data_IF_222109788493
#
_entry.id   IF_222109788493
#
_cell.length_a   1.000
_cell.length_b   1.000
_cell.length_c   1.000
_cell.angle_alpha   90.00
_cell.angle_beta   90.00
_cell.angle_gamma   90.00
#
_symmetry.space_group_name_H-M   'P 1'
#
loop_
_entity.id
_entity.type
_entity.pdbx_description
1 polymer ?
#
# COMPACT_ATOMS: atom_id res chain seq x y z
N UNK A 1 -1.75 9.97 -9.70
CA UNK A 1 -1.85 9.45 -8.87
C UNK A 1 -1.83 10.49 -7.38
N UNK A 2 -2.20 10.50 -7.42
CA UNK A 2 -2.04 11.33 -5.29
C UNK A 2 -1.78 10.17 -4.39
N UNK A 3 -0.27 10.40 -4.33
CA UNK A 3 0.39 9.38 -3.59
C UNK A 3 0.68 10.19 -2.85
N UNK A 4 0.73 9.65 -1.22
CA UNK A 4 1.12 10.16 0.07
C UNK A 4 2.31 9.26 0.65
N UNK A 5 3.78 9.36 0.59
CA UNK A 5 4.55 8.78 1.31
C UNK A 5 4.71 9.42 2.83
N UNK A 6 4.41 8.04 3.63
CA UNK A 6 4.78 8.46 4.81
C UNK A 6 5.37 7.86 5.56
N UNK A 7 6.91 8.31 5.85
CA UNK A 7 8.11 8.01 6.45
C UNK A 7 8.72 8.48 7.52
N UNK A 8 7.36 8.62 8.70
CA UNK A 8 7.44 8.67 10.09
C UNK A 8 7.35 7.55 9.97
N UNK A 9 8.27 7.23 11.20
CA UNK A 9 8.77 6.16 11.80
C UNK A 9 7.91 5.71 13.63
N UNK A 10 6.29 6.09 12.86
CA UNK A 10 4.91 5.62 13.94
C UNK A 10 4.56 4.44 13.88
N UNK A 11 4.41 3.67 14.22
CA UNK A 11 3.71 2.28 14.58
C UNK A 11 2.61 2.09 13.74
N UNK A 12 2.49 0.96 13.03
CA UNK A 12 1.91 0.78 11.70
C UNK A 12 0.39 0.78 11.74
N UNK A 13 -0.27 0.57 13.06
CA UNK A 13 -1.46 1.03 12.99
C UNK A 13 -1.71 2.83 13.35
N UNK A 14 -0.93 3.78 13.41
CA UNK A 14 -0.58 4.99 13.04
C UNK A 14 -0.67 5.35 11.73
N UNK A 15 -0.51 4.74 10.84
CA UNK A 15 -0.34 5.13 9.47
C UNK A 15 -1.26 4.38 8.83
N UNK A 16 -2.12 3.05 9.04
CA UNK A 16 -3.12 2.85 8.84
C UNK A 16 -4.57 3.66 9.01
N UNK A 17 -4.44 4.11 10.31
CA UNK A 17 -5.20 5.07 10.60
C UNK A 17 -5.04 6.49 9.46
N UNK A 18 -3.80 6.84 9.34
CA UNK A 18 -3.90 8.10 8.91
C UNK A 18 -4.40 7.49 7.05
N UNK A 19 -3.83 6.57 6.77
CA UNK A 19 -4.35 6.48 5.15
C UNK A 19 -5.87 6.32 4.77
N UNK A 20 -6.75 5.99 5.80
CA UNK A 20 -8.01 5.66 6.52
C UNK A 20 -8.72 7.11 6.43
N UNK A 21 -8.48 7.78 7.07
CA UNK A 21 -8.25 9.31 7.15
C UNK A 21 -8.29 10.40 5.40
N UNK A 22 -7.73 9.65 4.79
CA UNK A 22 -7.01 10.25 3.54
C UNK A 22 -8.12 10.02 2.35
N UNK A 23 -9.17 9.10 2.58
CA UNK A 23 -9.65 7.84 1.83
C UNK A 23 -9.08 7.39 0.70
N UNK A 24 -8.07 7.12 0.72
CA UNK A 24 -6.82 6.07 -0.06
C UNK A 24 -7.73 4.54 0.38
N UNK A 25 -8.31 4.16 -1.28
CA UNK A 25 -8.29 2.70 -1.60
C UNK A 25 -7.34 1.93 -1.27
N UNK A 26 -6.16 2.07 -1.39
CA UNK A 26 -4.86 1.25 -1.27
C UNK A 26 -4.10 1.62 -0.11
N UNK A 27 -3.46 0.86 0.61
CA UNK A 27 -1.75 1.32 1.55
C UNK A 27 -0.90 0.19 0.66
N UNK A 28 0.20 0.63 0.16
CA UNK A 28 1.44 -0.60 -0.09
C UNK A 28 2.20 0.02 0.76
N UNK A 29 2.92 -0.99 1.62
CA UNK A 29 3.74 -1.44 2.48
C UNK A 29 4.98 -1.93 2.07
N UNK A 30 5.82 -1.31 2.43
CA UNK A 30 7.43 -1.64 2.18
C UNK A 30 8.25 -1.69 3.32
N UNK A 31 8.43 -3.13 4.11
CA UNK A 31 9.31 -3.13 5.21
C UNK A 31 10.69 -4.05 4.49
N UNK A 32 11.58 -4.23 5.87
CA UNK A 32 12.65 -4.90 5.71
C UNK A 32 12.43 -6.30 5.32
N UNK A 33 11.17 -6.90 5.20
CA UNK A 33 10.86 -8.28 4.27
C UNK A 33 11.07 -8.25 3.10
N UNK A 34 10.08 -7.37 2.80
CA UNK A 34 9.90 -6.69 1.16
C UNK A 34 10.91 -6.46 0.46
N UNK A 35 11.20 -5.43 1.03
CA UNK A 35 13.13 -5.46 0.38
C UNK A 35 14.00 -6.15 0.18
N UNK A 36 13.86 -7.01 1.15
CA UNK A 36 14.70 -8.51 0.89
C UNK A 36 14.38 -9.70 0.26
N UNK A 37 13.00 -9.46 -0.49
CA UNK A 37 12.19 -10.52 -1.07
C UNK A 37 12.20 -9.41 -2.37
N UNK A 38 12.65 -8.61 -2.59
CA UNK A 38 11.87 -8.41 -3.86
C UNK A 38 11.08 -7.59 -4.58
N UNK A 39 10.07 -7.80 -2.89
CA UNK A 39 8.38 -7.59 -3.38
C UNK A 39 7.74 -6.46 -2.50
N UNK A 40 6.38 -6.48 -2.14
CA UNK A 40 5.69 -5.24 -1.86
C UNK A 40 4.11 -5.97 -1.71
N UNK A 41 3.88 -5.37 -0.25
CA UNK A 41 2.40 -5.93 0.18
C UNK A 41 1.36 -5.17 -0.03
N UNK A 42 0.11 -4.96 -0.68
CA UNK A 42 -0.32 -4.22 -1.18
C UNK A 42 -1.10 -4.60 0.03
N UNK A 43 -2.35 -3.69 0.73
CA UNK A 43 -3.66 -3.63 1.12
C UNK A 43 -4.59 -2.91 0.71
N UNK A 44 -5.36 -3.48 0.58
CA UNK A 44 -6.83 -3.04 -0.07
C UNK A 44 -7.48 -2.61 1.74
N UNK A 45 -8.13 -1.12 1.57
CA UNK A 45 -8.14 -0.55 2.55
C UNK A 45 -9.74 -0.67 2.92
N UNK A 46 -10.52 -0.87 1.95
CA UNK A 46 -12.14 -1.11 1.96
C UNK A 46 -12.15 -2.75 2.29
N UNK A 47 -11.98 -3.61 1.41
CA UNK A 47 -11.64 -5.13 1.79
C UNK A 47 -10.82 -5.54 3.30
N UNK A 48 -9.78 -4.83 3.60
CA UNK A 48 -8.50 -5.34 4.30
C UNK A 48 -7.74 -6.45 3.55
N UNK A 49 -8.53 -6.98 2.88
CA UNK A 49 -7.09 -8.12 1.95
C UNK A 49 -5.68 -7.02 2.20
N UNK A 50 -4.69 -8.16 2.03
CA UNK A 50 -3.56 -8.01 2.01
C UNK A 50 -3.06 -8.95 0.79
N UNK A 51 -2.22 -8.64 -0.21
CA UNK A 51 -1.26 -9.89 -1.01
C UNK A 51 0.11 -9.18 -1.24
N UNK A 52 1.01 -10.40 -0.85
CA UNK A 52 2.25 -9.36 -1.47
C UNK A 52 2.72 -9.96 -2.82
N UNK A 53 3.24 -9.06 -3.86
CA UNK A 53 3.12 -8.79 -4.78
C UNK A 53 4.54 -8.62 -5.15
N UNK A 54 4.95 -8.50 -6.77
CA UNK A 54 5.85 -7.97 -7.46
C UNK A 54 5.91 -6.70 -7.46
N UNK A 55 6.62 -5.62 -7.63
CA UNK A 55 6.38 -4.05 -7.56
C UNK A 55 5.43 -3.94 -9.19
N UNK A 56 6.34 -4.86 -10.28
CA UNK A 56 5.31 -4.41 -11.41
C UNK A 56 3.64 -4.83 -11.69
N UNK A 57 3.36 -6.13 -10.60
CA UNK A 57 2.07 -6.35 -10.58
C UNK A 57 1.28 -5.25 -9.68
N UNK A 58 2.10 -4.88 -8.61
CA UNK A 58 1.30 -3.96 -7.71
C UNK A 58 0.87 -2.74 -8.78
N UNK A 59 1.99 -2.36 -9.80
CA UNK A 59 1.44 -0.75 -10.22
C UNK A 59 0.77 -1.23 -11.58
N UNK A 60 0.40 -2.75 -11.95
CA UNK A 60 -1.06 -2.96 -12.96
C UNK A 60 -1.91 -2.76 -12.15
N UNK A 61 -2.04 -3.59 -10.91
CA UNK A 61 -3.20 -3.43 -10.23
C UNK A 61 -3.78 -2.15 -10.15
N UNK A 62 -2.76 -1.00 -9.64
CA UNK A 62 -3.06 0.14 -9.32
C UNK A 62 -3.25 1.39 -10.38
N UNK A 63 -2.82 0.50 -11.70
CA UNK A 63 -3.17 1.49 -12.45
C UNK A 63 -4.88 0.85 -13.53
N UNK A 64 -5.26 -0.25 -13.36
CA UNK A 64 -6.61 -0.75 -13.27
C UNK A 64 -7.57 -0.04 -12.46
N UNK A 65 -7.58 0.37 -11.52
CA UNK A 65 -8.51 0.53 -10.78
C UNK A 65 -8.47 1.86 -10.58
N UNK A 66 -7.36 3.01 -11.01
CA UNK A 66 -7.34 3.88 -11.30
C UNK A 66 -7.83 4.56 -12.41
N UNK A 67 -8.65 3.64 -13.18
CA UNK A 67 -8.98 3.79 -14.75
C UNK A 67 -10.56 3.90 -14.22
N UNK A 68 -11.46 3.40 -13.76
CA UNK A 68 -12.82 3.10 -13.49
C UNK A 68 -13.20 4.18 -12.96
#
# INVERSE_FOLDING_TARGET
YKTYLDIMQRGLRSQLHFADRWNADYAVIIGPKEVREGKVTLRDLESGEQETLTLDDCLEILAQRATA
#
